data_IF_440420712171
#
_entry.id   IF_440420712171
#
_cell.length_a   1.000
_cell.length_b   1.000
_cell.length_c   1.000
_cell.angle_alpha   90.00
_cell.angle_beta   90.00
_cell.angle_gamma   90.00
#
_symmetry.space_group_name_H-M   'P 1'
#
loop_
_entity.id
_entity.type
_entity.pdbx_description
1 polymer ?
#
# COMPACT_ATOMS: atom_id res chain seq x y z
N UNK A 1 -10.13 9.37 -0.60
CA UNK A 1 -9.49 8.45 -0.84
C UNK A 1 -8.17 9.46 -0.54
N UNK A 2 -7.54 9.76 0.81
CA UNK A 2 -6.07 9.97 1.23
C UNK A 2 -5.27 8.91 1.93
N UNK A 3 -4.26 8.90 1.79
CA UNK A 3 -2.98 7.69 2.72
C UNK A 3 -2.34 8.63 3.87
N UNK A 4 -2.60 8.04 4.69
CA UNK A 4 -1.17 8.33 5.82
C UNK A 4 -0.26 7.63 5.72
N UNK A 5 0.84 7.86 5.49
CA UNK A 5 2.23 6.94 5.34
C UNK A 5 3.08 7.51 6.17
N UNK A 6 3.22 6.66 7.72
CA UNK A 6 3.94 7.03 8.27
C UNK A 6 5.13 5.96 8.30
N UNK A 7 6.78 6.62 8.05
CA UNK A 7 7.98 6.00 8.45
C UNK A 7 8.89 6.31 9.43
N UNK A 8 9.21 4.86 9.76
CA UNK A 8 10.25 5.56 10.99
C UNK A 8 11.42 4.32 10.37
N UNK A 9 12.50 4.53 11.10
CA UNK A 9 13.56 3.89 11.52
C UNK A 9 13.66 2.62 12.72
N UNK A 10 13.65 1.07 12.70
CA UNK A 10 13.20 0.04 13.45
C UNK A 10 15.09 -0.79 13.62
N UNK A 11 15.58 -0.14 14.79
CA UNK A 11 17.24 -0.39 14.99
C UNK A 11 17.90 -0.55 13.40
N UNK A 12 17.76 0.77 12.94
CA UNK A 12 18.51 1.19 11.83
C UNK A 12 17.83 0.89 10.58
N UNK A 13 16.69 0.16 10.42
CA UNK A 13 16.37 -1.18 9.45
C UNK A 13 14.96 0.11 8.74
N UNK A 14 14.75 0.44 7.64
CA UNK A 14 13.30 1.06 7.25
C UNK A 14 12.00 0.46 7.41
N UNK A 15 11.22 1.01 7.91
CA UNK A 15 9.92 0.60 8.52
C UNK A 15 8.62 1.44 7.25
N UNK A 16 7.68 1.17 6.50
CA UNK A 16 6.62 1.38 6.24
C UNK A 16 5.55 1.31 6.55
N UNK A 17 4.32 2.13 7.17
CA UNK A 17 3.22 1.88 7.06
C UNK A 17 2.30 2.75 6.37
N UNK A 18 1.14 2.15 5.32
CA UNK A 18 0.34 2.68 5.26
C UNK A 18 -1.50 2.57 5.36
N UNK A 19 -2.31 3.35 6.16
CA UNK A 19 -3.41 3.48 7.04
C UNK A 19 -4.22 4.33 5.86
N UNK A 20 -5.83 3.79 5.53
CA UNK A 20 -6.53 4.45 4.81
C UNK A 20 -6.75 5.80 5.60
N UNK A 21 -6.70 7.19 5.40
CA UNK A 21 -7.16 8.07 5.83
C UNK A 21 -8.67 8.67 6.46
N UNK A 22 -9.52 7.47 5.82
CA UNK A 22 -11.23 7.74 6.02
C UNK A 22 -11.44 6.45 6.77
N UNK A 23 -11.14 5.48 7.18
CA UNK A 23 -11.26 4.38 7.69
C UNK A 23 -10.36 4.09 8.73
N UNK A 24 -9.31 4.64 8.71
CA UNK A 24 -8.47 4.23 9.49
C UNK A 24 -7.88 3.09 9.54
N UNK A 25 -8.05 2.02 8.96
CA UNK A 25 -7.66 0.45 8.55
C UNK A 25 -6.39 0.81 7.99
N UNK A 26 -5.64 -0.37 8.02
CA UNK A 26 -4.22 -0.64 7.78
C UNK A 26 -4.09 -0.76 6.41
N UNK A 27 -3.92 -0.30 5.61
CA UNK A 27 -3.60 -0.87 4.18
C UNK A 27 -2.30 -1.90 3.73
N UNK A 28 -1.40 -1.16 4.07
CA UNK A 28 -0.27 -1.89 4.41
C UNK A 28 1.37 -1.93 5.75
N UNK A 29 1.39 -2.79 5.49
CA UNK A 29 2.48 -2.57 6.89
C UNK A 29 4.33 -3.52 6.34
N UNK A 30 4.98 -2.55 5.75
CA UNK A 30 6.36 -3.37 5.88
C UNK A 30 7.72 -2.79 6.70
N UNK A 31 8.50 -3.68 7.00
CA UNK A 31 9.72 -3.44 7.85
C UNK A 31 11.07 -4.18 7.05
N UNK A 32 11.51 -3.65 6.89
CA UNK A 32 13.03 -4.13 6.24
C UNK A 32 13.21 -5.27 7.28
N UNK A 33 12.89 -6.75 7.20
CA UNK A 33 13.76 -8.04 7.51
C UNK A 33 14.99 -8.09 6.67
N UNK A 34 15.53 -7.63 6.63
CA UNK A 34 17.42 -7.68 6.29
C UNK A 34 18.04 -8.60 7.46
N UNK A 35 18.42 -10.03 7.30
CA UNK A 35 19.06 -10.52 8.23
C UNK A 35 20.56 -9.84 8.12
N UNK A 36 21.37 -9.70 8.77
CA UNK A 36 22.72 -9.22 8.82
C UNK A 36 23.76 -10.16 7.95
N UNK A 37 23.93 -10.04 6.90
CA UNK A 37 24.71 -10.81 6.29
C UNK A 37 24.02 -11.22 4.79
N UNK A 38 22.94 -10.90 4.42
CA UNK A 38 21.76 -11.22 3.43
C UNK A 38 22.37 -10.38 2.30
N UNK A 39 22.60 -11.08 1.15
CA UNK A 39 22.97 -11.25 -0.38
C UNK A 39 22.48 -10.07 -0.98
N UNK A 40 22.69 -8.91 -1.65
CA UNK A 40 22.37 -8.22 -2.46
C UNK A 40 20.96 -8.05 -2.98
N UNK A 41 20.87 -9.37 -3.68
CA UNK A 41 19.57 -10.30 -4.27
C UNK A 41 18.29 -11.00 -3.52
N UNK A 42 18.68 -10.76 -2.31
CA UNK A 42 17.43 -11.08 -1.19
C UNK A 42 17.23 -9.16 -0.37
N UNK A 43 17.77 -8.02 -0.67
CA UNK A 43 17.47 -6.97 -0.86
C UNK A 43 16.85 -6.51 -1.92
N UNK A 44 17.20 -6.73 -3.19
CA UNK A 44 16.33 -6.50 -4.21
C UNK A 44 14.65 -7.07 -4.50
N UNK A 45 14.93 -8.53 -3.96
CA UNK A 45 13.42 -9.32 -3.98
C UNK A 45 12.75 -9.11 -2.82
N UNK A 46 13.16 -7.81 -1.59
CA UNK A 46 12.54 -7.39 -0.80
C UNK A 46 11.60 -5.86 -1.16
N UNK A 47 12.87 -4.93 -1.83
CA UNK A 47 12.13 -3.75 -2.80
C UNK A 47 10.50 -4.20 -3.26
N UNK A 48 11.79 -4.74 -4.64
CA UNK A 48 10.30 -5.70 -5.97
C UNK A 48 8.69 -5.92 -5.22
N UNK A 49 8.73 -6.80 -3.78
CA UNK A 49 7.74 -6.56 -3.30
C UNK A 49 6.81 -5.89 -2.20
N UNK A 50 7.85 -4.98 -2.36
CA UNK A 50 7.61 -3.42 -1.58
C UNK A 50 6.74 -2.71 -2.55
N UNK A 51 7.36 -2.62 -3.94
CA UNK A 51 6.86 -1.58 -5.26
C UNK A 51 5.85 -2.67 -5.48
N UNK A 52 5.95 -3.83 -5.55
CA UNK A 52 4.36 -4.37 -6.27
C UNK A 52 2.93 -4.33 -5.24
N UNK A 53 3.73 -4.34 -3.83
CA UNK A 53 2.38 -3.65 -3.21
C UNK A 53 1.87 -2.62 -3.07
N UNK A 54 2.45 -1.12 -3.34
CA UNK A 54 2.17 -0.33 -3.29
C UNK A 54 1.40 -0.02 -4.65
N UNK A 55 2.09 -0.46 -5.97
CA UNK A 55 1.05 -0.55 -7.01
C UNK A 55 -0.29 -1.31 -6.92
N UNK A 56 -0.51 -2.50 -6.43
CA UNK A 56 -1.37 -2.60 -5.68
C UNK A 56 -2.44 -2.00 -5.49
N UNK A 57 -2.02 -1.24 -4.19
CA UNK A 57 -2.62 -0.15 -3.80
C UNK A 57 -2.98 0.82 -4.31
N UNK A 58 -1.69 1.27 -5.40
CA UNK A 58 -2.73 2.36 -6.01
C UNK A 58 -3.72 2.01 -7.27
N UNK A 59 -3.54 0.62 -7.86
CA UNK A 59 -4.45 0.45 -8.69
C UNK A 59 -6.05 -0.03 -7.83
N UNK A 60 -5.65 -0.19 -6.81
CA UNK A 60 -7.43 -0.69 -5.95
C UNK A 60 -7.95 0.80 -6.15
N UNK A 61 -7.57 2.12 -5.84
CA UNK A 61 -7.68 3.09 -5.67
C UNK A 61 -8.43 3.79 -7.71
N UNK A 62 -7.63 3.25 -8.27
CA UNK A 62 -8.02 3.29 -10.00
C UNK A 62 -9.57 2.61 -10.20
N UNK A 63 -9.45 1.44 -9.49
CA UNK A 63 -10.59 0.32 -10.11
C UNK A 63 -11.46 0.72 -9.52
N UNK A 64 -12.03 1.26 -8.14
CA UNK A 64 -13.14 1.98 -7.46
C UNK A 64 -13.11 3.65 -8.32
N UNK A 65 -13.89 3.61 -9.73
CA UNK A 65 -14.66 4.67 -9.89
C UNK A 65 -15.65 4.60 -10.01
N UNK A 66 -16.62 4.40 -8.63
CA UNK A 66 -18.16 4.32 -8.58
C UNK A 66 -18.55 6.02 -8.58
N UNK A 67 -18.72 6.43 -9.87
CA UNK A 67 -18.73 7.99 -10.05
C UNK A 67 -19.41 8.06 -11.38
N UNK A 68 -20.00 6.81 -12.28
CA UNK A 68 -21.24 7.77 -13.37
C UNK A 68 -22.01 6.50 -13.16
N UNK A 69 -23.06 6.23 -12.34
CA UNK A 69 -24.38 5.57 -12.57
C UNK A 69 -25.31 6.39 -11.86
N UNK A 70 -25.07 7.63 -12.19
CA UNK A 70 -26.93 8.39 -12.04
C UNK A 70 -27.92 7.21 -12.38
N UNK A 71 -28.70 6.69 -11.34
CA UNK A 71 -30.28 6.49 -11.24
C UNK A 71 -30.78 7.01 -12.43
N UNK A 72 -30.96 5.29 -13.30
CA UNK A 72 -32.31 5.10 -14.30
C UNK A 72 -33.05 4.69 -13.24
N UNK A 73 -33.97 5.75 -13.15
CA UNK A 73 -35.42 5.52 -12.83
C UNK A 73 -36.12 4.70 -13.73
N UNK A 74 -36.46 3.46 -14.05
CA UNK A 74 -37.46 3.40 -15.23
C UNK A 74 -38.75 2.57 -14.07
N UNK A 75 -39.55 3.90 -14.07
CA UNK A 75 -41.03 3.59 -14.30
C UNK A 75 -41.47 2.72 -15.13
N UNK A 76 -42.09 1.31 -14.73
CA UNK A 76 -43.60 1.13 -15.14
C UNK A 76 -44.23 0.35 -14.26
#
# INVERSE_FOLDING_TARGET
MGYLIHTHLKEGRPCLRIVDAESGQECLHWCCERPPGAEEETAKQEMHRLVSKLLLLSCQQTLCSPADTTKIKRTR
#
